data_IF_564405963082
#
_entry.id   IF_564405963082
#
_cell.length_a   1.000
_cell.length_b   1.000
_cell.length_c   1.000
_cell.angle_alpha   90.00
_cell.angle_beta   90.00
_cell.angle_gamma   90.00
#
_symmetry.space_group_name_H-M   'P 1'
#
loop_
_entity.id
_entity.type
_entity.pdbx_description
1 polymer ?
#
# COMPACT_ATOMS: atom_id res chain seq x y z
N UNK A 1 -17.41 88.23 12.14
CA UNK A 1 -17.20 88.24 13.85
C UNK A 1 -16.68 87.22 13.97
N UNK A 2 -15.40 87.22 14.19
CA UNK A 2 -14.13 87.09 15.44
C UNK A 2 -14.83 85.83 16.13
N UNK A 3 -13.61 84.97 16.34
CA UNK A 3 -13.12 84.49 17.62
C UNK A 3 -11.64 84.37 17.29
N UNK A 4 -10.60 85.08 17.54
CA UNK A 4 -9.35 84.37 17.64
C UNK A 4 -9.14 84.01 18.89
N UNK A 5 -8.44 82.69 19.33
CA UNK A 5 -7.84 82.16 20.58
C UNK A 5 -6.49 81.79 20.67
N UNK A 6 -5.59 82.63 21.27
CA UNK A 6 -4.43 82.58 21.68
C UNK A 6 -3.93 81.15 22.56
N UNK A 7 -3.27 80.62 22.44
CA UNK A 7 -2.70 79.83 23.26
C UNK A 7 -1.37 80.34 23.45
N UNK A 8 -0.94 80.40 24.43
CA UNK A 8 0.06 80.63 25.26
C UNK A 8 1.27 79.34 25.18
N UNK A 9 2.49 79.54 24.52
CA UNK A 9 3.24 78.33 24.39
C UNK A 9 3.90 78.21 26.08
N UNK A 10 4.25 77.20 26.58
CA UNK A 10 5.03 77.15 27.77
C UNK A 10 6.60 76.20 27.21
N UNK A 11 7.45 77.00 27.22
CA UNK A 11 8.88 76.52 26.78
C UNK A 11 9.29 75.97 28.38
N UNK A 12 9.94 74.39 27.78
CA UNK A 12 10.08 73.48 28.54
C UNK A 12 11.54 73.74 28.36
N UNK A 13 12.53 73.61 29.38
CA UNK A 13 13.64 73.47 28.97
C UNK A 13 14.40 72.13 29.10
N UNK A 14 15.07 72.29 28.01
CA UNK A 14 15.65 70.73 27.32
C UNK A 14 17.17 70.61 28.24
N UNK A 15 16.86 69.59 29.11
CA UNK A 15 18.25 68.80 29.74
C UNK A 15 18.93 68.00 29.06
N UNK A 16 20.07 68.57 27.80
CA UNK A 16 20.58 67.58 27.55
C UNK A 16 21.59 66.84 28.67
N UNK A 17 21.35 65.72 28.45
CA UNK A 17 22.26 64.77 29.12
C UNK A 17 23.31 63.81 28.17
N UNK A 18 24.75 64.79 28.16
CA UNK A 18 25.62 63.79 27.93
C UNK A 18 26.08 62.50 28.59
N UNK A 19 25.59 61.70 27.52
CA UNK A 19 25.69 60.21 27.75
C UNK A 19 27.79 59.93 26.83
N UNK A 20 28.29 59.86 28.01
CA UNK A 20 29.75 59.51 26.80
C UNK A 20 29.22 57.91 26.91
N UNK A 21 29.54 57.62 25.86
CA UNK A 21 30.10 55.99 24.60
C UNK A 21 30.89 55.75 24.67
N UNK A 22 31.42 54.80 25.78
CA UNK A 22 32.65 54.33 25.62
C UNK A 22 32.59 53.41 24.47
N UNK A 23 33.38 52.82 23.98
CA UNK A 23 33.62 51.62 22.64
C UNK A 23 33.85 50.65 23.36
N UNK A 24 33.37 49.64 24.06
CA UNK A 24 33.37 48.49 24.36
C UNK A 24 33.71 47.84 23.17
N UNK A 25 35.18 47.58 23.08
CA UNK A 25 35.65 46.40 21.84
C UNK A 25 35.17 45.54 22.45
N UNK A 26 34.02 44.53 22.08
CA UNK A 26 33.30 43.22 22.06
C UNK A 26 34.24 42.56 20.77
N UNK A 27 35.91 42.16 21.85
CA UNK A 27 36.33 41.16 20.57
C UNK A 27 35.45 39.88 20.83
N UNK A 28 34.89 39.79 19.58
CA UNK A 28 34.61 38.39 19.33
C UNK A 28 35.47 37.13 19.23
N UNK A 29 36.05 36.67 20.10
CA UNK A 29 36.75 35.21 20.20
C UNK A 29 36.01 34.30 19.07
N UNK A 30 36.22 34.31 17.49
CA UNK A 30 35.70 33.79 16.17
C UNK A 30 36.66 32.38 17.00
N UNK A 31 35.86 31.37 17.76
CA UNK A 31 36.86 29.81 17.85
C UNK A 31 36.37 29.09 16.68
N UNK A 32 37.34 29.29 15.78
CA UNK A 32 37.17 28.62 14.25
C UNK A 32 37.33 26.74 15.42
N UNK A 33 36.32 26.14 15.18
CA UNK A 33 36.45 24.69 15.40
C UNK A 33 36.78 24.01 14.44
N UNK A 34 37.86 23.47 14.33
CA UNK A 34 38.42 23.10 12.92
C UNK A 34 37.36 21.58 13.13
N UNK A 35 36.27 21.05 12.28
CA UNK A 35 35.50 20.15 11.65
C UNK A 35 36.60 19.17 11.66
N UNK A 36 36.87 17.97 12.91
CA UNK A 36 36.93 16.94 12.53
C UNK A 36 35.94 16.29 11.53
N UNK A 37 36.59 15.44 10.58
CA UNK A 37 36.20 14.99 9.01
C UNK A 37 35.25 13.98 9.29
N UNK A 38 34.25 13.73 10.57
CA UNK A 38 33.00 13.22 10.05
C UNK A 38 32.59 13.50 8.75
N UNK A 39 32.70 12.93 7.41
CA UNK A 39 32.04 12.83 6.32
C UNK A 39 30.98 13.62 6.50
N UNK A 40 30.46 14.33 5.61
CA UNK A 40 29.42 15.02 5.43
C UNK A 40 28.23 14.15 5.30
N UNK A 41 28.52 12.94 4.20
CA UNK A 41 27.58 12.13 4.14
C UNK A 41 26.98 11.48 5.60
N UNK A 42 27.84 11.36 6.50
CA UNK A 42 27.18 10.85 8.04
C UNK A 42 26.95 11.47 8.59
N UNK A 43 26.74 13.22 8.81
CA UNK A 43 25.92 14.38 9.21
C UNK A 43 24.96 14.14 8.62
N UNK A 44 24.62 13.89 6.81
CA UNK A 44 23.10 13.79 6.56
C UNK A 44 22.55 12.71 6.80
N UNK A 45 22.99 11.73 7.01
CA UNK A 45 22.74 10.10 7.89
C UNK A 45 22.11 10.67 9.28
N UNK A 46 23.03 11.07 9.86
CA UNK A 46 22.09 11.13 11.19
C UNK A 46 21.38 12.27 11.37
N UNK A 47 21.41 13.24 10.12
CA UNK A 47 19.75 14.40 10.08
C UNK A 47 18.50 13.17 9.73
N UNK A 48 18.76 12.27 8.77
CA UNK A 48 17.93 11.48 7.57
C UNK A 48 17.25 10.23 8.80
N UNK A 49 17.39 10.07 10.06
CA UNK A 49 17.33 9.21 11.23
C UNK A 49 16.33 9.71 11.71
N UNK A 50 16.26 11.22 12.13
CA UNK A 50 15.86 11.81 12.94
C UNK A 50 14.63 13.05 12.02
N UNK A 51 14.04 12.34 10.84
CA UNK A 51 13.10 13.34 10.27
C UNK A 51 11.85 12.01 10.29
N UNK A 52 10.67 12.26 10.56
CA UNK A 52 9.75 11.41 10.96
C UNK A 52 9.09 11.09 9.04
N UNK A 53 8.97 10.16 8.93
CA UNK A 53 8.07 9.03 7.90
C UNK A 53 6.94 10.26 7.79
N UNK A 54 6.50 10.84 6.79
CA UNK A 54 4.95 10.98 6.43
C UNK A 54 3.84 10.20 6.36
N UNK A 55 3.07 10.10 6.90
CA UNK A 55 1.79 8.89 6.79
C UNK A 55 1.27 9.13 5.21
N UNK A 56 1.52 7.48 4.74
CA UNK A 56 1.04 7.42 3.37
C UNK A 56 -0.38 6.50 3.08
N UNK A 57 0.24 5.54 3.37
CA UNK A 57 -1.11 4.10 3.44
C UNK A 57 -2.38 4.58 4.07
N UNK A 58 -2.33 5.32 5.41
CA UNK A 58 -3.19 5.88 6.77
C UNK A 58 -3.84 7.03 5.59
N UNK A 59 -3.28 7.63 5.10
CA UNK A 59 -4.16 9.08 4.77
C UNK A 59 -4.21 9.08 3.16
N UNK A 60 -3.88 7.93 1.79
CA UNK A 60 -4.33 8.00 0.96
C UNK A 60 -5.59 7.71 0.34
N UNK A 61 -6.24 7.94 -0.61
CA UNK A 61 -7.31 7.78 -1.25
C UNK A 61 -7.57 6.67 -2.01
N UNK A 62 -8.04 5.71 -1.38
CA UNK A 62 -8.46 4.05 -1.76
C UNK A 62 -9.29 4.41 -3.23
N UNK A 63 -8.40 3.85 -4.57
CA UNK A 63 -9.07 3.96 -6.00
C UNK A 63 -9.30 2.53 -6.87
N UNK A 64 -9.53 2.64 -7.73
CA UNK A 64 -9.59 1.16 -8.44
C UNK A 64 -8.31 0.62 -8.46
N UNK A 65 -7.22 1.21 -8.75
CA UNK A 65 -6.24 1.32 -9.86
C UNK A 65 -5.38 0.87 -8.44
N UNK A 66 -4.86 1.49 -7.13
CA UNK A 66 -4.57 1.15 -6.39
C UNK A 66 -5.37 -0.31 -5.48
N UNK A 67 -6.25 -0.47 -5.47
CA UNK A 67 -6.89 -1.56 -5.17
C UNK A 67 -6.61 -2.69 -5.94
N UNK A 68 -7.01 -2.58 -7.05
CA UNK A 68 -6.74 -3.46 -8.02
C UNK A 68 -5.25 -4.16 -8.19
N UNK A 69 -4.20 -3.19 -7.61
CA UNK A 69 -2.72 -3.71 -8.13
C UNK A 69 -2.71 -4.45 -6.88
N UNK A 70 -3.35 -3.70 -5.03
CA UNK A 70 -3.02 -4.53 -4.30
C UNK A 70 -3.86 -6.35 -4.32
N UNK A 71 -5.44 -6.42 -5.00
CA UNK A 71 -5.42 -7.48 -4.83
C UNK A 71 -4.69 -8.65 -6.12
N UNK A 72 -4.61 -8.01 -7.29
CA UNK A 72 -3.29 -8.91 -7.88
C UNK A 72 -2.00 -9.65 -7.45
N UNK A 73 -1.50 -8.83 -6.10
CA UNK A 73 -0.75 -9.09 -5.37
C UNK A 73 -0.69 -10.11 -3.85
N UNK A 74 -2.23 -9.78 -3.64
CA UNK A 74 -2.89 -10.68 -2.53
C UNK A 74 -2.90 -12.39 -3.19
N UNK A 75 -3.87 -12.04 -4.36
CA UNK A 75 -4.34 -13.58 -5.31
C UNK A 75 -2.59 -14.36 -5.48
N UNK A 76 -1.95 -13.65 -6.28
CA UNK A 76 -0.68 -14.02 -6.29
C UNK A 76 0.31 -14.87 -5.12
N UNK A 77 0.04 -14.24 -3.85
CA UNK A 77 0.81 -14.67 -2.40
C UNK A 77 -0.48 -15.80 -2.39
N UNK A 78 -1.86 -15.96 -2.29
CA UNK A 78 -2.53 -17.13 -2.49
C UNK A 78 -2.33 -18.17 -2.81
N UNK A 79 -1.94 -17.59 -4.42
CA UNK A 79 -2.20 -18.99 -5.15
C UNK A 79 -0.36 -19.70 -4.82
N UNK A 80 0.74 -18.64 -4.98
CA UNK A 80 1.77 -19.68 -4.89
C UNK A 80 2.00 -20.01 -3.32
N UNK A 81 1.38 -19.49 -2.51
CA UNK A 81 1.80 -20.02 -1.01
C UNK A 81 0.66 -20.94 -0.64
N UNK A 82 -0.34 -21.10 -1.43
CA UNK A 82 -1.32 -22.35 -1.40
C UNK A 82 -0.37 -23.40 -2.07
N UNK A 83 0.07 -23.25 -2.60
CA UNK A 83 0.82 -24.51 -3.84
C UNK A 83 2.23 -24.83 -2.85
N UNK A 84 3.21 -23.98 -2.40
CA UNK A 84 4.19 -24.33 -2.38
C UNK A 84 4.13 -24.37 -0.73
N UNK A 85 2.89 -24.12 0.13
CA UNK A 85 2.70 -24.91 1.27
C UNK A 85 1.86 -26.28 1.26
N UNK A 86 1.03 -26.41 0.45
CA UNK A 86 0.86 -27.96 0.12
C UNK A 86 1.46 -28.65 -0.26
N UNK A 87 2.18 -28.40 -1.06
CA UNK A 87 3.74 -29.07 -2.04
C UNK A 87 4.95 -29.76 -0.40
N UNK A 88 5.14 -28.43 0.16
CA UNK A 88 5.68 -28.77 1.17
C UNK A 88 5.07 -29.75 2.27
N UNK A 89 3.55 -29.15 2.30
CA UNK A 89 3.47 -30.03 3.63
C UNK A 89 3.17 -31.85 3.12
N UNK A 90 3.09 -32.21 2.28
CA UNK A 90 2.48 -33.22 1.37
C UNK A 90 3.69 -33.87 1.42
N UNK A 91 5.15 -33.38 1.54
CA UNK A 91 6.81 -33.68 1.32
C UNK A 91 6.38 -34.31 2.53
N UNK A 92 6.58 -33.80 3.68
CA UNK A 92 7.01 -33.92 4.83
C UNK A 92 5.74 -35.00 5.89
N UNK A 93 4.38 -35.01 4.68
CA UNK A 93 3.36 -35.99 5.54
C UNK A 93 3.82 -36.89 6.37
N UNK A 94 4.38 -38.05 5.53
CA UNK A 94 4.85 -39.13 6.45
C UNK A 94 5.87 -38.84 7.66
N UNK A 95 6.62 -37.56 7.58
CA UNK A 95 7.28 -37.62 8.54
C UNK A 95 6.60 -37.08 10.18
N UNK A 96 5.24 -36.60 9.65
CA UNK A 96 4.40 -35.94 10.82
C UNK A 96 2.95 -36.82 11.09
N UNK A 97 3.37 -38.02 9.96
CA UNK A 97 2.16 -39.02 10.08
C UNK A 97 0.59 -38.61 9.42
N UNK A 98 0.67 -37.34 9.10
CA UNK A 98 -0.26 -37.03 7.88
C UNK A 98 -0.84 -37.75 7.06
N UNK A 99 -1.49 -38.03 6.74
CA UNK A 99 -2.51 -38.86 5.34
C UNK A 99 -2.73 -37.75 4.72
N UNK A 100 -1.79 -37.52 3.74
CA UNK A 100 -2.43 -36.29 2.39
C UNK A 100 -2.37 -36.56 1.15
N UNK A 101 -3.12 -38.02 0.92
CA UNK A 101 -3.02 -38.86 -0.32
C UNK A 101 -4.13 -38.07 -1.14
N UNK A 102 -4.51 -38.26 -2.50
CA UNK A 102 -5.92 -37.63 -3.46
C UNK A 102 -6.77 -38.55 -2.75
N UNK A 103 -6.89 -39.81 -2.55
CA UNK A 103 -7.85 -40.31 -2.02
C UNK A 103 -8.72 -39.68 -0.49
N UNK A 104 -7.80 -39.45 0.53
CA UNK A 104 -7.91 -39.09 1.62
C UNK A 104 -8.73 -38.05 1.36
N UNK A 105 -8.30 -36.95 0.63
CA UNK A 105 -8.70 -35.05 0.32
C UNK A 105 -9.78 -35.44 -0.68
N UNK A 106 -10.16 -36.29 -1.30
CA UNK A 106 -11.25 -36.11 -2.06
C UNK A 106 -12.41 -37.21 -1.39
N UNK A 107 -12.10 -37.90 -0.09
CA UNK A 107 -13.21 -38.34 0.45
C UNK A 107 -13.73 -37.41 1.50
N UNK A 108 -12.70 -36.43 2.31
CA UNK A 108 -12.64 -35.30 2.89
C UNK A 108 -13.98 -34.99 2.64
N UNK A 109 -13.05 -34.16 1.02
CA UNK A 109 -14.13 -32.81 0.38
C UNK A 109 -15.46 -33.71 0.16
N UNK A 110 -16.04 -34.69 -0.21
CA UNK A 110 -16.98 -35.11 -0.19
C UNK A 110 -17.83 -35.71 0.43
N UNK A 111 -17.44 -35.84 1.46
CA UNK A 111 -18.62 -35.91 3.30
C UNK A 111 -19.02 -34.66 3.16
N UNK A 112 -18.33 -33.69 2.95
CA UNK A 112 -19.12 -31.94 2.99
C UNK A 112 -20.76 -31.57 2.55
N UNK A 113 -21.18 -30.99 2.96
CA UNK A 113 -22.64 -30.53 2.63
C UNK A 113 -22.13 -29.79 1.31
N UNK A 114 -23.26 -29.92 0.10
CA UNK A 114 -22.98 -29.16 -1.48
C UNK A 114 -22.89 -27.75 -1.47
N UNK A 115 -23.64 -26.76 0.16
CA UNK A 115 -23.09 -25.40 -0.10
C UNK A 115 -21.88 -24.94 0.52
N UNK A 116 -20.87 -26.37 1.24
CA UNK A 116 -19.88 -25.88 1.95
C UNK A 116 -18.59 -26.12 0.51
N UNK A 117 -18.60 -27.60 -0.31
CA UNK A 117 -18.21 -27.68 -1.57
C UNK A 117 -18.38 -26.89 -2.43
N UNK A 118 -19.53 -25.69 -2.93
CA UNK A 118 -19.69 -24.70 -3.71
C UNK A 118 -18.69 -23.63 -2.77
N UNK A 119 -18.94 -23.12 -1.65
CA UNK A 119 -18.49 -22.13 -1.27
C UNK A 119 -16.39 -22.51 -1.32
N UNK A 120 -15.70 -23.96 -0.97
CA UNK A 120 -14.78 -23.84 -0.92
C UNK A 120 -14.15 -23.94 -2.47
N UNK A 121 -14.90 -24.25 -3.70
CA UNK A 121 -14.50 -23.97 -4.93
C UNK A 121 -14.67 -23.02 -5.25
N UNK A 122 -15.47 -22.18 -4.92
CA UNK A 122 -15.55 -20.42 -5.22
C UNK A 122 -14.57 -19.85 -5.07
N UNK A 123 -14.35 -20.10 -3.15
CA UNK A 123 -13.75 -19.29 -2.73
C UNK A 123 -11.85 -19.40 -3.45
N UNK A 124 -11.66 -21.08 -4.27
CA UNK A 124 -10.47 -20.97 -4.40
C UNK A 124 -10.54 -20.74 -6.02
N UNK A 125 -11.21 -20.66 -6.65
CA UNK A 125 -11.61 -20.31 -8.12
C UNK A 125 -11.63 -18.62 -8.38
N UNK A 126 -12.05 -17.64 -7.02
CA UNK A 126 -12.10 -16.50 -7.04
C UNK A 126 -10.39 -15.87 -7.53
N UNK A 127 -9.13 -16.15 -5.98
CA UNK A 127 -7.99 -15.59 -6.66
C UNK A 127 -7.33 -16.02 -7.81
N UNK A 128 -7.83 -17.13 -8.31
CA UNK A 128 -7.26 -18.17 -9.27
C UNK A 128 -7.88 -16.92 -10.48
N UNK A 129 -8.90 -17.04 -11.15
CA UNK A 129 -9.41 -16.15 -11.94
C UNK A 129 -9.27 -14.93 -12.41
N UNK A 130 -8.99 -14.03 -10.67
CA UNK A 130 -8.69 -12.64 -10.92
C UNK A 130 -7.60 -12.51 -11.20
N UNK A 131 -6.13 -13.18 -10.86
CA UNK A 131 -4.49 -13.20 -10.76
C UNK A 131 -4.60 -13.19 -12.79
N UNK A 132 -4.93 -14.33 -13.09
CA UNK A 132 -5.37 -14.48 -14.33
C UNK A 132 -5.33 -13.80 -15.44
N UNK A 133 -6.79 -12.80 -14.92
CA UNK A 133 -7.42 -12.10 -15.98
C UNK A 133 -6.70 -10.66 -15.68
N UNK A 134 -6.17 -10.43 -14.55
CA UNK A 134 -5.89 -9.17 -14.17
C UNK A 134 -4.15 -9.38 -14.64
N UNK A 135 -3.86 -10.18 -14.39
CA UNK A 135 -2.15 -10.60 -15.17
C UNK A 135 -2.27 -10.53 -16.45
N UNK A 136 -3.11 -10.74 -17.60
CA UNK A 136 -3.70 -10.65 -19.00
C UNK A 136 -3.37 -9.35 -18.78
N UNK A 137 -4.38 -8.21 -17.97
CA UNK A 137 -4.51 -6.41 -18.25
C UNK A 137 -3.45 -5.73 -17.59
N UNK A 138 -2.40 -6.57 -17.06
CA UNK A 138 -1.03 -6.12 -16.73
C UNK A 138 -0.11 -6.34 -18.02
N UNK A 139 0.24 -7.47 -18.85
CA UNK A 139 0.55 -7.76 -19.92
C UNK A 139 0.16 -6.73 -21.10
N UNK A 140 -0.54 -6.57 -20.87
CA UNK A 140 -1.56 -5.17 -22.13
C UNK A 140 -0.97 -3.99 -21.40
N UNK A 141 -1.23 -3.65 -20.63
CA UNK A 141 -0.32 -2.30 -19.60
C UNK A 141 1.31 -2.62 -20.51
N UNK A 142 1.76 -3.52 -20.08
CA UNK A 142 3.39 -3.71 -20.41
C UNK A 142 3.80 -3.56 -21.83
N UNK A 143 2.45 -3.18 -22.98
CA UNK A 143 2.84 -3.60 -24.00
C UNK A 143 2.56 -2.18 -24.68
N UNK A 144 2.00 -1.32 -23.60
CA UNK A 144 1.77 0.19 -24.14
C UNK A 144 0.47 0.94 -24.09
N UNK A 145 -0.38 -0.22 -23.97
CA UNK A 145 -1.88 -0.32 -24.25
C UNK A 145 -2.72 0.39 -23.03
N UNK A 146 -3.98 0.53 -23.23
CA UNK A 146 -4.90 0.80 -22.03
C UNK A 146 -4.18 1.97 -21.18
N UNK A 147 -3.54 2.61 -21.28
CA UNK A 147 -2.52 3.66 -19.84
C UNK A 147 -4.08 4.72 -19.84
N UNK A 148 -4.66 5.44 -20.90
CA UNK A 148 -5.52 6.17 -19.99
C UNK A 148 -6.70 5.70 -19.15
N UNK A 149 -6.74 7.00 -18.23
CA UNK A 149 -7.98 7.06 -16.98
C UNK A 149 -9.19 6.01 -17.51
N UNK A 150 -9.78 6.60 -18.21
CA UNK A 150 -11.23 5.55 -18.89
C UNK A 150 -10.78 4.56 -19.06
N UNK A 151 -9.98 4.28 -19.80
CA UNK A 151 -9.15 2.67 -20.51
C UNK A 151 -9.29 1.58 -19.17
N UNK A 152 -8.41 2.25 -18.46
CA UNK A 152 -7.87 1.58 -17.12
C UNK A 152 -8.55 1.13 -16.30
N UNK A 153 -10.03 1.87 -15.75
CA UNK A 153 -10.88 2.19 -15.55
C UNK A 153 -12.29 1.08 -16.05
N UNK A 154 -12.41 1.00 -17.31
CA UNK A 154 -13.37 -0.01 -17.80
C UNK A 154 -12.52 -1.43 -17.83
N UNK A 155 -11.23 -1.64 -18.26
CA UNK A 155 -10.59 -2.74 -18.13
C UNK A 155 -10.30 -3.30 -17.06
N UNK A 156 -9.99 -2.66 -15.50
CA UNK A 156 -10.33 -2.81 -14.26
C UNK A 156 -11.94 -3.78 -13.58
N UNK A 157 -13.01 -3.33 -14.26
CA UNK A 157 -14.37 -3.52 -14.19
C UNK A 157 -14.21 -4.94 -15.08
N UNK A 158 -14.38 -5.17 -16.05
CA UNK A 158 -14.21 -6.02 -16.70
C UNK A 158 -13.81 -7.52 -16.39
N UNK A 159 -11.78 -7.04 -15.93
CA UNK A 159 -11.85 -8.21 -15.03
C UNK A 159 -12.20 -8.89 -14.04
N UNK A 160 -13.06 -7.65 -12.99
CA UNK A 160 -14.09 -8.09 -12.03
C UNK A 160 -14.34 -9.24 -12.34
N UNK A 161 -15.76 -8.38 -13.30
CA UNK A 161 -16.87 -9.46 -13.73
C UNK A 161 -16.67 -10.48 -14.52
N UNK A 162 -15.58 -10.84 -15.24
CA UNK A 162 -14.95 -11.64 -15.78
C UNK A 162 -14.59 -12.65 -14.96
N UNK A 163 -13.65 -12.10 -14.16
CA UNK A 163 -13.40 -13.06 -12.56
C UNK A 163 -14.53 -13.94 -11.70
N UNK A 164 -15.50 -12.57 -11.58
CA UNK A 164 -16.63 -13.67 -10.71
C UNK A 164 -17.46 -14.67 -11.47
N UNK A 165 -17.91 -13.85 -12.69
CA UNK A 165 -18.91 -15.25 -13.99
C UNK A 165 -17.63 -16.61 -13.80
N UNK A 166 -16.72 -16.03 -14.12
CA UNK A 166 -15.82 -17.58 -14.42
C UNK A 166 -15.59 -18.47 -13.42
N UNK A 167 -15.47 -17.76 -12.06
CA UNK A 167 -15.52 -18.07 -10.69
C UNK A 167 -17.17 -18.72 -10.31
N UNK A 168 -17.77 -18.13 -10.59
CA UNK A 168 -19.50 -18.61 -10.60
C UNK A 168 -19.73 -20.02 -11.22
N UNK A 169 -19.41 -19.56 -12.84
CA UNK A 169 -18.89 -20.95 -13.39
C UNK A 169 -18.40 -22.10 -12.92
N UNK A 170 -17.20 -22.47 -12.57
CA UNK A 170 -16.39 -23.29 -12.10
C UNK A 170 -16.52 -23.61 -10.66
N UNK A 171 -17.47 -22.96 -9.94
CA UNK A 171 -18.06 -23.33 -8.36
C UNK A 171 -19.16 -24.61 -8.65
N UNK A 172 -20.15 -23.86 -9.40
CA UNK A 172 -21.49 -24.15 -10.26
C UNK A 172 -21.10 -25.79 -10.86
N UNK A 173 -20.16 -26.12 -11.83
CA UNK A 173 -19.86 -26.48 -12.62
C UNK A 173 -20.19 -28.45 -11.87
N UNK A 174 -21.12 -29.12 -12.30
CA UNK A 174 -21.25 -30.28 -11.74
C UNK A 174 -20.45 -31.35 -13.59
N UNK A 175 -19.78 -32.30 -13.36
CA UNK A 175 -19.05 -33.15 -14.36
C UNK A 175 -20.11 -33.93 -14.29
N UNK A 176 -20.36 -34.23 -15.62
CA UNK A 176 -22.10 -34.94 -16.23
C UNK A 176 -21.59 -36.77 -15.61
N UNK A 177 -22.40 -36.98 -14.77
CA UNK A 177 -22.55 -38.44 -14.56
C UNK A 177 -22.71 -39.40 -15.87
N UNK A 178 -21.55 -39.99 -15.67
CA UNK A 178 -21.63 -41.33 -16.88
C UNK A 178 -22.71 -42.17 -16.51
N UNK A 179 -23.72 -42.36 -16.64
CA UNK A 179 -24.47 -43.26 -16.53
C UNK A 179 -23.71 -44.34 -17.03
N UNK A 180 -23.25 -45.92 -15.92
CA UNK A 180 -22.68 -46.68 -16.60
C UNK A 180 -23.96 -47.88 -16.36
N UNK A 181 -24.26 -48.28 -17.86
CA UNK A 181 -25.51 -49.09 -17.87
C UNK A 181 -24.37 -50.35 -17.46
N UNK A 182 -25.59 -51.00 -16.43
CA UNK A 182 -25.67 -51.77 -15.80
C UNK A 182 -24.80 -52.98 -16.65
N UNK A 183 -24.11 -53.82 -16.44
CA UNK A 183 -24.04 -55.48 -16.41
C UNK A 183 -24.79 -55.87 -15.61
#
# INVERSE_FOLDING_TARGET
MSCALVYRGIARPRTTLFTSKTPVLHRRYLSTQTIQSESPKDRLAAQRLRRPVSPHLSVYKWNYVNSSSALHRITGILLSGSLYGFATLYLFAPTLGLHLDSATIVEAFGSLPVTFKTAIKFGISVPFTYHAFNGVKHLVWDSGRLLGKQQSGRATWIVLICSMSASLGLALYKPGEKTDKSQ
#
